data_IF_537182513207
#
_entry.id   IF_537182513207
#
_cell.length_a   1.000
_cell.length_b   1.000
_cell.length_c   1.000
_cell.angle_alpha   90.00
_cell.angle_beta   90.00
_cell.angle_gamma   90.00
#
_symmetry.space_group_name_H-M   'P 1'
#
loop_
_entity.id
_entity.type
_entity.pdbx_description
1 polymer ?
#
# COMPACT_ATOMS: atom_id res chain seq x y z
N UNK A 1 -15.01 17.24 -13.89
CA UNK A 1 -16.37 16.44 -14.60
C UNK A 1 -15.91 16.52 -16.20
N UNK A 2 -15.46 17.78 -16.56
CA UNK A 2 -15.65 17.81 -18.16
C UNK A 2 -14.31 16.81 -18.95
N UNK A 3 -13.20 17.15 -18.05
CA UNK A 3 -11.86 16.57 -18.32
C UNK A 3 -12.39 14.83 -18.49
N UNK A 4 -12.95 14.32 -17.50
CA UNK A 4 -13.12 12.74 -17.14
C UNK A 4 -14.12 12.42 -18.29
N UNK A 5 -15.28 13.30 -18.35
CA UNK A 5 -15.95 12.70 -19.84
C UNK A 5 -15.04 12.87 -20.64
N UNK A 6 -14.56 14.24 -21.10
CA UNK A 6 -13.79 13.98 -22.66
C UNK A 6 -12.64 12.96 -22.61
N UNK A 7 -11.85 12.72 -21.76
CA UNK A 7 -10.76 11.82 -22.00
C UNK A 7 -11.34 10.11 -21.94
N UNK A 8 -12.07 10.13 -21.14
CA UNK A 8 -12.60 8.73 -20.88
C UNK A 8 -14.15 8.20 -20.87
N UNK A 9 -14.33 8.96 -21.61
CA UNK A 9 -16.15 8.77 -21.88
C UNK A 9 -17.09 8.90 -20.97
N UNK A 10 -16.49 9.45 -19.73
CA UNK A 10 -17.73 9.04 -18.42
C UNK A 10 -19.10 9.91 -18.49
N UNK A 11 -19.96 9.12 -18.02
CA UNK A 11 -21.29 9.41 -18.01
C UNK A 11 -21.11 11.28 -17.22
N UNK A 12 -21.57 12.19 -17.96
CA UNK A 12 -21.12 13.74 -17.00
C UNK A 12 -22.96 13.49 -15.88
N UNK A 13 -23.36 13.24 -16.35
CA UNK A 13 -24.59 13.11 -15.25
C UNK A 13 -24.23 12.17 -13.87
N UNK A 14 -23.28 11.02 -14.24
CA UNK A 14 -23.18 10.52 -13.14
C UNK A 14 -22.06 11.14 -12.27
N UNK A 15 -21.40 11.75 -12.79
CA UNK A 15 -20.22 12.58 -12.49
C UNK A 15 -20.77 13.51 -11.53
N UNK A 16 -21.91 14.44 -11.88
CA UNK A 16 -22.21 15.11 -11.32
C UNK A 16 -22.94 15.17 -9.86
N UNK A 17 -23.67 13.53 -10.63
CA UNK A 17 -24.65 13.29 -8.94
C UNK A 17 -23.69 12.49 -8.11
N UNK A 18 -21.96 11.93 -8.08
CA UNK A 18 -21.73 11.49 -7.06
C UNK A 18 -21.02 12.85 -6.50
N UNK A 19 -20.18 13.96 -7.30
CA UNK A 19 -19.79 14.84 -6.77
C UNK A 19 -20.89 15.97 -6.40
N UNK A 20 -22.11 16.33 -6.01
CA UNK A 20 -23.10 16.96 -5.51
C UNK A 20 -23.34 16.00 -4.09
N UNK A 21 -23.28 14.96 -4.51
CA UNK A 21 -23.40 13.94 -3.02
C UNK A 21 -22.37 14.00 -2.32
N UNK A 22 -21.11 14.33 -2.63
CA UNK A 22 -20.10 13.87 -1.78
C UNK A 22 -19.73 14.75 -0.89
N UNK A 23 -19.35 14.09 0.44
CA UNK A 23 -19.16 15.08 1.85
C UNK A 23 -17.86 14.83 2.01
N UNK A 24 -17.61 16.26 2.32
CA UNK A 24 -16.13 16.73 3.33
C UNK A 24 -15.90 16.23 4.60
N UNK A 25 -14.82 15.40 4.48
CA UNK A 25 -14.40 14.56 5.36
C UNK A 25 -13.63 15.45 6.40
N UNK A 26 -13.55 16.41 7.21
CA UNK A 26 -13.13 16.92 8.59
C UNK A 26 -12.43 15.76 8.88
N UNK A 27 -12.49 15.02 9.79
CA UNK A 27 -12.09 13.72 10.68
C UNK A 27 -10.70 13.00 9.55
N UNK A 28 -10.92 12.92 8.41
CA UNK A 28 -9.86 12.95 7.16
C UNK A 28 -8.58 13.68 7.83
N UNK A 29 -8.52 14.92 7.75
CA UNK A 29 -7.59 16.20 7.83
C UNK A 29 -7.44 16.06 8.85
N UNK A 30 -7.83 16.30 9.86
CA UNK A 30 -7.32 16.60 11.04
C UNK A 30 -6.23 14.61 11.66
N UNK A 31 -6.85 13.87 10.96
CA UNK A 31 -5.86 12.87 10.90
C UNK A 31 -4.70 12.57 10.39
N UNK A 32 -4.28 12.99 9.27
CA UNK A 32 -3.59 13.80 8.42
C UNK A 32 -2.80 14.51 9.15
N UNK A 33 -3.14 15.84 9.62
CA UNK A 33 -2.33 16.95 10.10
C UNK A 33 -1.94 15.85 11.77
N UNK A 34 -2.36 15.04 12.19
CA UNK A 34 -1.95 14.22 13.43
C UNK A 34 -1.15 13.54 12.91
N UNK A 35 -0.71 12.92 11.61
CA UNK A 35 0.42 12.07 11.12
C UNK A 35 1.31 12.83 10.73
N UNK A 36 1.39 13.91 10.81
CA UNK A 36 2.59 14.60 10.26
C UNK A 36 3.75 14.50 11.03
N UNK A 37 5.00 14.18 10.72
CA UNK A 37 6.50 13.90 11.18
C UNK A 37 6.78 15.09 12.38
N UNK A 38 6.78 15.04 13.62
CA UNK A 38 6.82 15.78 14.66
C UNK A 38 8.76 15.42 14.41
N UNK A 39 9.46 16.89 14.12
CA UNK A 39 10.64 17.03 14.16
C UNK A 39 10.82 16.23 15.89
N UNK A 40 10.29 16.43 16.68
CA UNK A 40 10.87 16.35 18.36
C UNK A 40 10.50 14.66 18.58
N UNK A 41 10.14 14.21 17.88
CA UNK A 41 9.62 12.58 18.26
C UNK A 41 10.85 11.59 17.93
N UNK A 42 11.14 10.69 19.23
CA UNK A 42 12.24 10.31 19.08
C UNK A 42 12.08 8.92 18.76
N UNK A 43 12.21 8.00 17.77
CA UNK A 43 11.32 6.80 17.22
C UNK A 43 11.85 5.97 18.50
N UNK A 44 11.40 5.28 19.08
CA UNK A 44 11.61 4.12 19.51
C UNK A 44 11.57 2.48 19.16
N UNK A 45 12.61 1.86 18.81
CA UNK A 45 12.21 0.48 18.11
C UNK A 45 11.21 -0.44 18.56
N UNK A 46 11.25 -0.53 19.73
CA UNK A 46 10.66 -1.70 20.76
C UNK A 46 9.31 -1.33 20.73
N UNK A 47 8.72 -0.06 21.00
CA UNK A 47 7.74 0.51 20.74
C UNK A 47 7.04 0.47 18.91
N UNK A 48 7.74 0.98 18.34
CA UNK A 48 7.71 0.89 16.91
C UNK A 48 7.28 -1.26 16.72
N UNK A 49 8.29 -1.60 16.66
CA UNK A 49 8.40 -3.41 16.83
C UNK A 49 6.74 -3.80 17.31
N UNK A 50 6.45 -3.55 18.59
CA UNK A 50 5.07 -4.06 19.18
C UNK A 50 4.00 -4.07 18.73
N UNK A 51 3.94 -2.85 17.44
CA UNK A 51 2.36 -2.75 16.73
C UNK A 51 2.56 -3.70 15.48
N UNK A 52 3.53 -4.32 15.54
CA UNK A 52 3.31 -5.24 14.25
C UNK A 52 3.81 -6.48 14.92
N UNK A 53 4.31 -6.82 15.19
CA UNK A 53 5.15 -7.93 15.87
C UNK A 53 4.10 -8.52 17.68
N UNK A 54 2.98 -8.79 17.37
CA UNK A 54 2.04 -9.26 18.50
C UNK A 54 1.49 -10.17 18.07
N UNK A 55 0.68 -11.26 19.07
CA UNK A 55 0.02 -12.27 19.36
C UNK A 55 -1.04 -12.54 17.87
N UNK A 56 -1.72 -11.50 18.20
CA UNK A 56 -3.04 -11.61 17.30
C UNK A 56 -2.17 -11.64 15.95
N UNK A 57 -1.62 -10.68 15.49
CA UNK A 57 -1.42 -10.87 14.05
C UNK A 57 -0.25 -11.75 13.90
N UNK A 58 0.31 -12.29 14.58
CA UNK A 58 1.08 -13.51 14.48
C UNK A 58 -0.22 -15.25 14.01
N UNK A 59 -0.91 -15.11 15.22
CA UNK A 59 -2.10 -16.19 14.91
C UNK A 59 -2.79 -15.92 14.01
N UNK A 60 -2.97 -15.08 13.03
CA UNK A 60 -3.90 -14.30 12.05
C UNK A 60 -2.84 -14.94 11.06
N UNK A 61 -1.47 -14.46 10.92
CA UNK A 61 -0.59 -15.06 10.10
C UNK A 61 -0.30 -16.28 9.27
N UNK A 62 -0.53 -16.84 10.73
CA UNK A 62 -0.48 -18.60 10.50
C UNK A 62 -1.55 -18.73 9.78
N UNK A 63 -2.44 -19.04 10.02
CA UNK A 63 -3.87 -18.89 9.21
C UNK A 63 -4.03 -18.58 8.35
N UNK A 64 -3.75 -17.74 7.95
CA UNK A 64 -3.92 -16.83 6.65
C UNK A 64 -3.20 -17.47 5.50
N UNK A 65 -1.43 -18.01 5.93
CA UNK A 65 -0.69 -18.68 5.52
C UNK A 65 -0.99 -20.45 5.25
N UNK A 66 -1.52 -20.65 5.83
CA UNK A 66 -2.60 -22.21 5.48
C UNK A 66 -3.46 -22.21 5.02
N UNK A 67 -4.25 -21.47 5.03
CA UNK A 67 -5.49 -21.24 4.07
C UNK A 67 -5.10 -21.18 2.74
N UNK A 68 -4.50 -20.31 2.60
CA UNK A 68 -3.55 -19.62 1.23
C UNK A 68 -2.50 -20.37 0.88
N UNK A 69 -2.27 -21.60 1.26
CA UNK A 69 -0.40 -22.10 0.86
C UNK A 69 -0.70 -22.36 -0.27
N UNK A 70 -1.52 -22.92 -0.83
CA UNK A 70 -1.32 -22.89 -2.61
C UNK A 70 -1.02 -22.15 -3.71
N UNK A 71 -1.72 -20.78 -3.01
CA UNK A 71 -2.08 -19.78 -3.60
C UNK A 71 -0.63 -18.90 -3.50
N UNK A 72 -0.71 -18.91 -2.39
CA UNK A 72 1.36 -18.25 -1.89
C UNK A 72 2.35 -18.86 -2.59
N UNK A 73 2.24 -20.49 -2.92
CA UNK A 73 3.07 -20.70 -3.39
C UNK A 73 3.30 -20.52 -5.07
N UNK A 74 2.04 -20.62 -5.98
CA UNK A 74 1.88 -20.21 -7.22
C UNK A 74 2.59 -18.81 -7.18
N UNK A 75 1.71 -17.74 -6.43
CA UNK A 75 2.71 -16.27 -6.64
C UNK A 75 4.32 -16.41 -6.63
N UNK A 76 4.47 -17.12 -5.71
CA UNK A 76 6.61 -17.18 -5.72
C UNK A 76 6.86 -17.67 -6.64
N UNK A 77 6.44 -18.83 -7.28
CA UNK A 77 6.92 -19.23 -8.52
C UNK A 77 6.42 -18.43 -9.60
N UNK A 78 5.81 -17.41 -9.95
CA UNK A 78 5.35 -16.80 -10.84
C UNK A 78 5.70 -15.69 -10.58
N UNK A 79 5.66 -14.59 -9.54
CA UNK A 79 6.81 -13.20 -9.54
C UNK A 79 8.09 -13.63 -8.62
N UNK A 80 8.40 -14.61 -7.98
CA UNK A 80 9.89 -14.54 -7.42
C UNK A 80 9.57 -14.20 -6.31
N UNK A 81 8.37 -13.59 -5.61
CA UNK A 81 8.23 -13.13 -3.90
C UNK A 81 7.97 -14.26 -3.21
N UNK A 82 9.15 -14.79 -1.79
CA UNK A 82 8.85 -14.99 -1.31
C UNK A 82 7.29 -14.76 -0.84
N UNK A 83 6.81 -16.25 -0.33
CA UNK A 83 5.56 -16.29 0.44
C UNK A 83 5.48 -15.37 2.15
N UNK A 84 6.65 -15.40 2.69
CA UNK A 84 6.59 -14.82 3.79
C UNK A 84 6.99 -13.05 3.75
N UNK A 85 7.28 -12.69 2.36
CA UNK A 85 7.20 -11.34 2.30
C UNK A 85 5.52 -11.02 2.03
N UNK A 86 5.02 -11.87 0.86
CA UNK A 86 3.29 -11.89 0.50
C UNK A 86 2.50 -11.46 2.02
N UNK A 87 3.07 -12.81 2.99
CA UNK A 87 2.03 -13.07 4.36
C UNK A 87 2.72 -11.34 5.05
N UNK A 88 3.45 -11.42 5.27
CA UNK A 88 4.27 -10.09 6.14
C UNK A 88 3.58 -8.57 5.55
N UNK A 89 3.62 -8.74 4.48
CA UNK A 89 2.92 -7.06 4.20
C UNK A 89 1.08 -7.26 4.16
N UNK A 90 0.52 -8.34 3.73
CA UNK A 90 -0.66 -8.50 3.97
C UNK A 90 -1.04 -8.41 5.34
N UNK A 91 -0.28 -8.73 6.56
CA UNK A 91 -0.38 -8.86 7.85
C UNK A 91 -0.44 -7.51 8.55
N UNK A 92 0.99 -6.40 7.95
CA UNK A 92 0.87 -5.35 8.08
C UNK A 92 -0.14 -4.39 8.01
N UNK A 93 -0.53 -4.44 6.87
CA UNK A 93 -1.44 -3.37 6.33
C UNK A 93 -3.20 -3.75 6.77
N UNK A 94 -3.24 -4.91 7.17
CA UNK A 94 -4.76 -4.95 7.09
C UNK A 94 -5.10 -6.51 7.85
N UNK A 95 -4.19 -6.43 8.91
CA UNK A 95 -4.29 -7.99 9.77
C UNK A 95 -4.91 -9.11 9.03
N UNK A 96 -4.43 -9.41 7.35
CA UNK A 96 -5.21 -9.98 6.52
C UNK A 96 -6.85 -9.74 6.15
N UNK A 97 -7.01 -8.56 6.25
CA UNK A 97 -8.42 -8.00 5.61
C UNK A 97 -9.17 -7.66 6.87
N UNK A 98 -9.00 -7.82 8.16
CA UNK A 98 -9.47 -7.42 9.40
C UNK A 98 -9.86 -5.46 9.46
N UNK A 99 -9.24 -5.09 8.98
CA UNK A 99 -9.14 -3.57 9.01
C UNK A 99 -8.23 -2.88 8.46
N UNK A 100 -9.65 -2.55 6.96
CA UNK A 100 -9.04 -2.19 5.98
C UNK A 100 -9.64 -0.75 5.67
N UNK A 101 -10.46 0.15 6.62
CA UNK A 101 -10.87 0.50 6.98
C UNK A 101 -12.55 0.96 6.51
N UNK A 102 -13.15 1.90 6.92
CA UNK A 102 -14.59 2.26 6.63
C UNK A 102 -14.96 3.74 6.43
N UNK A 103 -13.94 4.52 5.55
CA UNK A 103 -14.26 5.65 5.02
C UNK A 103 -14.51 5.47 3.77
N UNK A 104 -15.78 6.22 2.71
CA UNK A 104 -16.08 6.43 1.73
C UNK A 104 -14.64 6.54 0.82
N UNK A 105 -13.95 5.77 0.18
CA UNK A 105 -12.69 6.19 -0.82
C UNK A 105 -13.19 7.54 -1.36
N UNK A 106 -14.63 7.86 -2.59
CA UNK A 106 -14.95 9.02 -3.14
C UNK A 106 -14.83 10.61 -2.07
N UNK A 107 -15.43 10.25 -1.08
CA UNK A 107 -15.56 10.84 0.11
C UNK A 107 -13.79 11.44 0.67
N UNK A 108 -13.55 10.69 0.49
CA UNK A 108 -11.64 10.71 0.92
C UNK A 108 -11.11 11.64 0.03
N UNK A 109 -10.90 10.61 -1.16
CA UNK A 109 -10.15 11.25 -2.21
C UNK A 109 -10.74 12.47 -3.08
N UNK A 110 -12.01 13.11 -3.01
CA UNK A 110 -12.29 14.35 -3.21
C UNK A 110 -12.21 15.09 -1.98
N UNK A 111 -11.99 14.97 -0.59
CA UNK A 111 -11.82 15.86 0.03
C UNK A 111 -10.18 15.77 0.21
N UNK A 112 -9.63 15.07 -0.06
CA UNK A 112 -8.04 15.26 -0.09
C UNK A 112 -7.51 15.91 -1.55
N UNK A 113 -8.34 15.66 -2.40
CA UNK A 113 -8.06 16.52 -3.99
C UNK A 113 -8.37 18.13 -3.81
N UNK A 114 -9.34 18.73 -3.08
CA UNK A 114 -9.39 19.98 -3.06
C UNK A 114 -9.01 20.52 -1.48
N UNK A 115 -9.49 19.64 -0.64
CA UNK A 115 -8.52 20.93 0.62
C UNK A 115 -7.68 20.21 1.55
N UNK A 116 -6.94 19.37 0.92
CA UNK A 116 -5.97 19.51 1.49
C UNK A 116 -4.31 19.75 0.42
N UNK A 117 -3.88 20.73 0.47
CA UNK A 117 -3.19 21.99 -0.47
C UNK A 117 -1.46 21.29 -0.52
N UNK A 118 -1.09 20.45 0.59
CA UNK A 118 0.11 19.82 0.52
C UNK A 118 0.23 18.51 -0.52
N UNK A 119 -0.78 17.89 -0.83
CA UNK A 119 -0.71 17.09 -1.49
C UNK A 119 -1.90 16.74 -2.34
N UNK A 120 -2.40 18.01 -2.97
CA UNK A 120 -3.55 17.82 -4.00
C UNK A 120 -3.75 17.82 -4.95
N UNK A 121 -2.20 17.69 -5.84
CA UNK A 121 -2.25 17.56 -7.14
C UNK A 121 -2.30 15.78 -7.08
N UNK A 122 -1.83 15.29 -5.97
CA UNK A 122 -1.00 13.87 -6.34
C UNK A 122 -2.89 13.23 -5.91
N UNK A 123 -3.53 13.42 -4.98
CA UNK A 123 -4.87 13.14 -4.67
C UNK A 123 -5.66 13.57 -5.91
N UNK A 124 -5.44 14.60 -6.42
CA UNK A 124 -6.71 14.30 -7.59
C UNK A 124 -6.47 13.12 -8.94
N UNK A 125 -4.87 12.92 -8.86
CA UNK A 125 -4.89 11.76 -9.72
C UNK A 125 -5.53 10.60 -9.22
N UNK A 126 -4.83 10.27 -8.02
CA UNK A 126 -5.92 9.02 -7.28
C UNK A 126 -7.34 9.05 -7.46
N UNK A 127 -7.91 10.56 -7.53
CA UNK A 127 -9.19 10.50 -7.45
C UNK A 127 -9.27 9.82 -8.86
N UNK A 128 -8.85 10.80 -10.29
CA UNK A 128 -9.32 9.92 -11.88
C UNK A 128 -8.95 9.00 -11.95
N UNK A 129 -7.95 8.11 -11.15
CA UNK A 129 -7.86 6.69 -10.68
C UNK A 129 -9.09 6.24 -10.21
N UNK A 130 -9.26 6.42 -9.23
CA UNK A 130 -10.05 6.07 -8.29
C UNK A 130 -11.82 5.87 -9.53
N UNK A 131 -11.87 6.84 -9.85
CA UNK A 131 -12.96 7.12 -10.61
C UNK A 131 -13.11 5.83 -12.25
N UNK A 132 -12.57 6.22 -12.89
CA UNK A 132 -11.86 4.62 -13.80
C UNK A 132 -12.11 3.51 -13.58
N UNK A 133 -10.75 3.24 -12.15
CA UNK A 133 -11.39 1.96 -11.44
C UNK A 133 -12.44 1.26 -11.06
N UNK A 134 -13.80 2.36 -10.62
CA UNK A 134 -14.89 1.82 -10.29
C UNK A 134 -15.78 1.39 -11.49
N UNK A 135 -15.83 2.44 -13.04
CA UNK A 135 -16.06 2.16 -13.61
C UNK A 135 -15.40 0.79 -14.58
N UNK A 136 -14.03 0.50 -14.49
CA UNK A 136 -13.65 -0.56 -15.34
C UNK A 136 -14.33 -1.79 -14.35
N UNK A 137 -14.40 -1.57 -13.12
CA UNK A 137 -15.11 -2.75 -12.45
C UNK A 137 -16.40 -3.11 -12.38
N UNK A 138 -17.31 -1.98 -12.85
CA UNK A 138 -18.56 -1.97 -12.32
C UNK A 138 -19.04 -1.40 -11.53
N UNK A 139 -18.52 -0.94 -10.79
CA UNK A 139 -18.74 -0.14 -8.83
C UNK A 139 -19.32 0.77 -9.12
N UNK A 140 -20.04 1.41 -8.17
CA UNK A 140 -21.19 2.25 -8.17
C UNK A 140 -19.61 3.03 -7.51
N UNK A 141 -19.83 4.97 -7.48
CA UNK A 141 -18.52 5.59 -7.55
C UNK A 141 -18.72 5.35 -5.43
N UNK A 142 -19.89 5.33 -5.01
CA UNK A 142 -19.68 5.49 -3.38
C UNK A 142 -19.58 4.29 -2.70
N UNK A 143 -19.72 3.21 -3.67
CA UNK A 143 -19.81 1.61 -2.54
C UNK A 143 -18.42 1.46 -2.11
N UNK A 144 -17.34 1.61 -2.28
CA UNK A 144 -15.51 1.23 -1.80
C UNK A 144 -15.69 1.86 -0.47
N UNK A 145 -15.33 1.14 0.44
CA UNK A 145 -14.78 2.16 1.90
C UNK A 145 -13.30 1.37 2.03
N UNK A 146 -12.47 2.46 2.73
CA UNK A 146 -10.69 2.09 2.69
C UNK A 146 -10.23 3.12 3.99
N UNK A 147 -9.14 3.38 3.66
CA UNK A 147 -7.88 3.84 5.02
C UNK A 147 -8.74 5.66 4.61
N UNK A 148 -8.38 5.84 5.30
CA UNK A 148 -8.16 7.70 5.63
C UNK A 148 -7.37 8.51 4.84
N UNK A 149 -6.72 7.36 4.10
CA UNK A 149 -5.78 7.85 2.78
C UNK A 149 -5.63 7.72 1.74
N UNK A 150 -7.01 6.91 1.53
CA UNK A 150 -7.71 6.76 -0.36
C UNK A 150 -6.92 5.04 -0.24
N UNK A 151 -6.32 4.13 0.73
CA UNK A 151 -6.27 3.35 0.20
C UNK A 151 -7.12 2.10 0.38
N UNK A 152 -7.07 0.97 -0.25
CA UNK A 152 -8.37 0.07 -0.51
C UNK A 152 -7.65 -1.22 -0.18
N UNK A 153 -8.58 -2.26 0.18
CA UNK A 153 -8.85 -3.62 0.49
C UNK A 153 -7.44 -4.17 0.99
N UNK A 154 -7.27 -5.63 0.97
CA UNK A 154 -6.42 -6.32 1.67
C UNK A 154 -4.97 -5.45 1.52
N UNK A 155 -4.80 -5.42 0.86
CA UNK A 155 -3.12 -5.07 0.37
C UNK A 155 -3.09 -3.77 0.76
N UNK A 156 -4.38 -2.63 0.69
CA UNK A 156 -4.17 -0.97 1.27
C UNK A 156 -3.50 -0.48 -0.48
N UNK A 157 -3.94 -0.77 -1.48
CA UNK A 157 -3.81 -0.29 -2.53
C UNK A 157 -4.08 1.16 -2.88
N UNK A 158 -3.07 2.01 -3.20
CA UNK A 158 -4.10 3.21 -3.99
C UNK A 158 -4.74 2.78 -5.35
N UNK A 159 -5.58 3.73 -5.65
CA UNK A 159 -6.43 3.74 -7.14
C UNK A 159 -5.71 3.11 -8.17
N UNK A 160 -4.23 3.83 -8.49
CA UNK A 160 -3.60 3.62 -9.56
C UNK A 160 -2.71 2.31 -9.07
N UNK A 161 -2.51 2.04 -8.32
CA UNK A 161 -1.18 0.82 -7.62
C UNK A 161 -2.43 -0.49 -8.25
N UNK A 162 -3.83 -0.25 -7.88
CA UNK A 162 -5.03 -1.14 -8.43
C UNK A 162 -4.78 -1.40 -9.47
N UNK A 163 -5.25 -0.39 -10.49
CA UNK A 163 -5.20 -0.34 -11.68
C UNK A 163 -3.77 -0.66 -12.03
N UNK A 164 -2.75 -0.73 -12.18
CA UNK A 164 -1.43 -0.71 -12.68
C UNK A 164 -1.31 -2.43 -12.31
N UNK A 165 -1.36 -3.01 -11.13
CA UNK A 165 -0.46 -3.73 -10.74
C UNK A 165 -2.11 -5.30 -10.13
N UNK A 166 -2.94 -4.76 -9.87
CA UNK A 166 -3.92 -5.38 -9.45
C UNK A 166 -4.57 -6.80 -10.55
N UNK A 167 -4.50 -7.77 -10.32
CA UNK A 167 -4.31 -8.97 -10.51
C UNK A 167 -5.45 -9.99 -10.16
N UNK A 168 -6.50 -9.94 -11.14
CA UNK A 168 -7.24 -11.95 -11.25
C UNK A 168 -6.73 -13.07 -11.27
N UNK A 169 -6.41 -13.33 -9.85
CA UNK A 169 -5.31 -14.40 -9.13
C UNK A 169 -6.21 -15.70 -9.01
N UNK A 170 -7.67 -15.87 -9.05
CA UNK A 170 -8.41 -17.04 -9.11
C UNK A 170 -9.19 -17.48 -10.14
N UNK A 171 -8.92 -16.62 -11.31
CA UNK A 171 -9.21 -16.50 -12.42
C UNK A 171 -10.56 -16.42 -12.86
N UNK A 172 -11.31 -15.76 -11.21
CA UNK A 172 -13.26 -15.60 -11.89
C UNK A 172 -13.67 -14.62 -12.61
N UNK A 173 -12.54 -13.68 -13.08
CA UNK A 173 -12.82 -12.90 -14.64
C UNK A 173 -12.78 -11.09 -13.74
N UNK A 174 -12.38 -11.19 -12.33
CA UNK A 174 -12.18 -9.92 -11.83
C UNK A 174 -11.42 -9.76 -10.61
N UNK A 175 -10.50 -8.60 -10.93
CA UNK A 175 -9.73 -8.31 -9.51
C UNK A 175 -10.41 -7.85 -8.13
N UNK A 176 -10.80 -8.56 -7.39
CA UNK A 176 -10.89 -8.22 -5.99
C UNK A 176 -10.63 -8.17 -4.91
N UNK A 177 -9.57 -6.67 -5.15
CA UNK A 177 -9.03 -6.77 -3.83
C UNK A 177 -9.52 -6.71 -2.38
N UNK A 178 -10.80 -6.79 -2.03
CA UNK A 178 -11.58 -6.54 -1.41
C UNK A 178 -12.05 -7.72 -0.30
N UNK A 179 -11.96 -9.06 -1.12
CA UNK A 179 -12.86 -9.87 -1.18
C UNK A 179 -12.00 -11.31 -1.25
N UNK A 180 -11.08 -10.91 -2.36
CA UNK A 180 -10.25 -11.96 -2.89
C UNK A 180 -9.02 -12.42 -2.06
N UNK A 181 -8.76 -13.58 -1.71
CA UNK A 181 -7.53 -13.36 -1.03
C UNK A 181 -6.77 -13.46 -2.15
N UNK A 182 -6.88 -14.22 -2.68
CA UNK A 182 -5.86 -14.83 -4.07
C UNK A 182 -5.55 -13.59 -4.79
N UNK A 183 -6.12 -13.10 -5.26
CA UNK A 183 -6.30 -11.22 -6.03
C UNK A 183 -5.21 -10.84 -5.28
N UNK A 184 -5.24 -10.54 -3.79
CA UNK A 184 -5.04 -9.74 -3.05
C UNK A 184 -2.78 -10.51 -2.95
N UNK A 185 -3.11 -11.62 -2.65
CA UNK A 185 -1.84 -12.10 -2.66
C UNK A 185 -1.21 -12.11 -4.09
N UNK A 186 -2.01 -12.11 -5.39
CA UNK A 186 -1.32 -11.95 -6.34
C UNK A 186 -0.70 -10.74 -6.82
N UNK A 187 -1.84 -9.82 -6.83
CA UNK A 187 -1.46 -7.99 -7.09
C UNK A 187 -0.29 -7.77 -5.79
N UNK A 188 0.13 -8.29 -4.79
CA UNK A 188 1.26 -8.06 -3.84
C UNK A 188 2.44 -8.49 -4.70
N UNK A 189 2.15 -9.63 -4.86
CA UNK A 189 3.47 -10.14 -5.32
C UNK A 189 3.92 -9.25 -6.64
N UNK A 190 3.00 -9.02 -7.60
CA UNK A 190 2.59 -8.22 -8.90
C UNK A 190 3.37 -7.54 -8.71
N UNK A 191 2.78 -5.85 -7.39
CA UNK A 191 3.21 -5.27 -7.79
C UNK A 191 5.04 -4.85 -6.83
N UNK A 192 5.47 -6.10 -6.02
CA UNK A 192 7.10 -5.79 -5.54
C UNK A 192 7.71 -5.95 -6.61
N UNK A 193 7.03 -7.36 -7.71
CA UNK A 193 8.03 -7.41 -9.41
C UNK A 193 8.44 -6.69 -9.79
N UNK A 194 7.19 -5.61 -10.31
CA UNK A 194 6.83 -5.14 -11.54
C UNK A 194 7.17 -3.40 -11.28
N UNK A 195 6.83 -3.07 -9.87
CA UNK A 195 6.43 -1.99 -9.50
C UNK A 195 7.93 -1.75 -8.30
N UNK A 196 8.12 -2.50 -7.39
CA UNK A 196 9.17 -2.58 -6.97
C UNK A 196 10.51 -3.05 -6.95
N UNK A 197 10.28 -3.61 -8.52
CA UNK A 197 12.05 -4.27 -9.03
C UNK A 197 12.43 -5.58 -8.37
N UNK A 198 11.91 -6.49 -7.51
CA UNK A 198 12.20 -7.38 -7.06
C UNK A 198 12.78 -8.14 -7.73
N UNK A 199 13.82 -8.34 -7.27
CA UNK A 199 14.80 -9.59 -7.60
C UNK A 199 15.08 -10.83 -6.79
N UNK A 200 14.70 -12.32 -7.27
CA UNK A 200 14.31 -13.47 -6.98
C UNK A 200 16.26 -13.89 -6.40
N UNK A 201 15.81 -14.53 -5.67
CA UNK A 201 17.22 -15.08 -4.99
C UNK A 201 18.13 -14.12 -4.23
N UNK A 202 17.77 -12.48 -4.02
CA UNK A 202 18.57 -11.88 -2.86
C UNK A 202 17.65 -12.05 -1.89
N UNK A 203 18.67 -11.60 -0.86
CA UNK A 203 18.65 -11.57 0.73
C UNK A 203 17.82 -10.31 0.81
N UNK A 204 16.72 -10.45 1.83
CA UNK A 204 15.76 -9.13 2.22
C UNK A 204 16.81 -8.50 3.42
N UNK A 205 17.71 -9.25 4.06
CA UNK A 205 17.46 -9.04 5.48
C UNK A 205 19.27 -9.67 5.13
N UNK A 206 20.11 -8.34 5.65
CA UNK A 206 21.89 -8.96 5.81
C UNK A 206 22.34 -8.86 7.45
N UNK A 207 23.31 -9.37 8.14
CA UNK A 207 23.67 -9.45 9.13
C UNK A 207 24.73 -8.46 9.35
N UNK A 208 25.13 -7.58 9.81
CA UNK A 208 25.73 -6.60 9.46
C UNK A 208 26.75 -6.35 11.00
N UNK A 209 28.13 -6.35 10.40
CA UNK A 209 28.97 -6.05 11.74
C UNK A 209 29.42 -4.62 11.76
N UNK A 210 29.39 -4.55 13.18
CA UNK A 210 29.98 -2.76 13.12
C UNK A 210 31.52 -2.97 14.02
N UNK A 211 32.01 -1.83 13.41
CA UNK A 211 33.17 -1.61 14.17
C UNK A 211 33.06 -1.29 15.30
N UNK A 212 33.87 -0.98 16.12
CA UNK A 212 34.66 -0.74 17.52
C UNK A 212 33.60 0.65 17.49
N UNK A 213 34.22 1.57 16.51
CA UNK A 213 33.77 3.37 17.05
C UNK A 213 33.11 3.94 15.20
N UNK A 214 31.94 2.91 15.12
CA UNK A 214 30.84 3.17 13.42
C UNK A 214 30.86 4.40 13.63
N UNK A 215 30.83 5.01 12.05
CA UNK A 215 30.34 6.26 11.51
C UNK A 215 28.72 6.44 10.98
N UNK A 216 27.82 5.85 11.89
CA UNK A 216 26.89 5.51 12.03
C UNK A 216 25.81 6.70 11.57
N UNK A 217 26.46 7.79 12.30
CA UNK A 217 25.59 9.68 12.15
C UNK A 217 25.92 9.69 10.88
N UNK A 218 26.91 9.57 9.86
CA UNK A 218 27.30 9.41 8.47
C UNK A 218 26.66 8.54 7.58
N UNK A 219 26.74 7.35 7.73
CA UNK A 219 25.51 6.41 7.14
C UNK A 219 24.03 6.86 7.51
N UNK A 220 23.29 7.56 8.26
CA UNK A 220 22.17 8.19 8.43
C UNK A 220 21.84 9.08 7.77
N UNK A 221 22.89 9.88 7.08
CA UNK A 221 22.87 10.87 5.97
C UNK A 221 22.09 10.50 4.36
N UNK A 222 22.80 9.17 4.51
CA UNK A 222 22.62 8.65 3.22
C UNK A 222 21.19 8.38 2.91
N UNK A 223 20.79 8.22 1.44
CA UNK A 223 19.43 8.19 0.95
C UNK A 223 18.58 6.75 1.59
N UNK A 224 17.97 7.20 1.79
CA UNK A 224 16.92 5.91 2.18
C UNK A 224 16.56 4.56 0.73
N UNK A 225 16.73 5.28 -0.43
CA UNK A 225 16.89 4.25 -1.35
C UNK A 225 18.47 3.44 -0.99
N UNK A 226 18.05 2.59 -2.05
CA UNK A 226 19.44 1.31 -1.76
C UNK A 226 20.41 2.40 -2.61
N UNK A 227 21.34 2.94 -2.40
CA UNK A 227 22.39 3.55 -3.06
C UNK A 227 23.78 3.12 -3.03
N UNK A 228 24.20 2.01 -1.94
CA UNK A 228 25.51 1.46 -1.57
C UNK A 228 25.50 0.24 -1.61
N UNK A 229 26.45 -0.31 -2.10
CA UNK A 229 26.87 -1.95 -1.70
C UNK A 229 27.29 -1.95 -0.14
N UNK A 230 27.32 -3.17 0.74
CA UNK A 230 27.62 -3.41 1.26
C UNK A 230 29.26 -3.23 1.38
N UNK A 231 30.01 -3.89 0.15
CA UNK A 231 31.35 -2.89 -0.03
C UNK A 231 31.73 -1.41 0.44
N UNK A 232 30.69 -0.91 0.08
CA UNK A 232 30.59 0.96 -0.16
C UNK A 232 30.45 1.35 1.21
N UNK A 233 30.06 0.33 2.39
CA UNK A 233 29.61 1.11 3.49
C UNK A 233 30.44 0.66 4.43
N UNK A 234 31.52 0.03 4.25
CA UNK A 234 32.71 -0.26 4.73
C UNK A 234 33.57 1.03 5.63
N UNK A 235 33.90 2.15 5.14
CA UNK A 235 33.84 3.17 5.69
C UNK A 235 33.48 3.80 6.69
N UNK A 236 31.90 3.42 6.45
CA UNK A 236 31.29 3.81 7.81
C UNK A 236 31.28 2.78 8.65
N UNK A 237 32.39 1.94 8.60
CA UNK A 237 32.09 1.09 9.74
C UNK A 237 30.96 -0.39 9.92
N UNK A 238 30.47 -0.75 8.61
CA UNK A 238 29.86 -1.78 8.21
C UNK A 238 30.41 -2.64 7.54
N UNK A 239 30.32 -3.82 7.69
CA UNK A 239 30.49 -4.91 7.18
C UNK A 239 29.84 -6.10 7.00
N UNK A 240 29.86 -7.11 6.20
CA UNK A 240 29.01 -8.26 6.38
C UNK A 240 29.68 -9.36 6.55
#
# INVERSE_FOLDING_TARGET
>A
VEQLNAKYDYPKADLLKAFGQAERMDTVLRQLERDKPDPNFKKNWTTYRSRYIEPIRIRAGVNFWKNNAATLSRATREYGVPEYIIVGIIGAETIYGRYMGDNNIFDVLTTLAFDYPRRSAEYKEFLEEYIILTRENKMPLRSVTGSYAGAIGIPQFMPDSWRDYGVDFDGDGKVDLRNSNADAIGSVANFLKNKGGWQKGLDVIYAVQFDQKPKIADALKLPIEPSKTISELKPYGISS
#
